data_IF_480723759106
#
_entry.id   IF_480723759106
#
_cell.length_a   1.000
_cell.length_b   1.000
_cell.length_c   1.000
_cell.angle_alpha   90.00
_cell.angle_beta   90.00
_cell.angle_gamma   90.00
#
_symmetry.space_group_name_H-M   'P 1'
#
loop_
_entity.id
_entity.type
_entity.pdbx_description
1 polymer ?
#
# COMPACT_ATOMS: atom_id res chain seq x y z
N UNK A 1 -13.32 -7.92 17.10
CA UNK A 1 -11.82 -7.64 17.32
C UNK A 1 -11.66 -6.50 17.66
N UNK A 2 -10.34 -5.70 17.78
CA UNK A 2 -10.48 -4.22 18.57
C UNK A 2 -11.33 -3.05 17.61
N UNK A 3 -11.05 -3.64 16.11
CA UNK A 3 -11.70 -2.69 15.49
C UNK A 3 -13.18 -2.52 15.49
N UNK A 4 -13.71 -3.75 15.89
CA UNK A 4 -15.11 -3.33 16.22
C UNK A 4 -15.60 -3.17 17.55
N UNK A 5 -14.75 -3.22 18.71
CA UNK A 5 -14.73 -2.65 19.93
C UNK A 5 -14.70 -1.03 20.32
N UNK A 6 -13.92 -0.68 19.48
CA UNK A 6 -13.83 0.62 19.70
C UNK A 6 -14.27 1.59 18.26
N UNK A 7 -14.40 0.92 17.12
CA UNK A 7 -15.22 1.67 15.87
C UNK A 7 -14.56 3.20 15.46
N UNK A 8 -15.03 4.20 15.50
CA UNK A 8 -14.73 5.49 15.36
C UNK A 8 -13.38 6.20 15.87
N UNK A 9 -13.80 5.69 17.37
CA UNK A 9 -12.47 6.09 18.26
C UNK A 9 -11.18 5.33 17.96
N UNK A 10 -11.46 4.40 17.40
CA UNK A 10 -10.20 3.04 17.08
C UNK A 10 -8.92 4.18 15.75
N UNK A 11 -8.25 3.78 15.57
CA UNK A 11 -7.49 4.28 14.53
C UNK A 11 -6.24 3.08 14.08
N UNK A 12 -6.14 2.59 12.95
CA UNK A 12 -4.96 1.72 13.05
C UNK A 12 -3.91 1.80 12.56
N UNK A 13 -2.57 2.01 13.10
CA UNK A 13 -1.29 2.19 13.19
C UNK A 13 -0.57 1.13 12.76
N UNK A 14 0.22 1.36 11.39
CA UNK A 14 0.56 0.56 10.92
C UNK A 14 2.12 0.98 10.89
N UNK A 15 2.95 1.82 9.60
CA UNK A 15 3.96 2.27 9.44
C UNK A 15 4.02 3.35 10.30
N UNK A 16 2.80 4.29 10.76
CA UNK A 16 3.25 5.88 11.05
C UNK A 16 3.20 6.37 10.25
N UNK A 17 3.97 6.64 9.20
CA UNK A 17 4.33 7.37 8.31
C UNK A 17 3.44 8.48 7.89
N UNK A 18 2.02 8.52 8.12
CA UNK A 18 0.89 9.85 7.78
C UNK A 18 0.66 9.93 8.86
N UNK A 19 0.01 8.66 9.44
CA UNK A 19 -0.96 8.75 10.81
C UNK A 19 -0.28 9.72 11.56
N UNK A 20 1.32 9.20 12.12
CA UNK A 20 1.63 10.11 13.37
C UNK A 20 1.91 11.72 12.90
N UNK A 21 2.29 12.06 11.69
CA UNK A 21 2.84 13.51 11.10
C UNK A 21 1.11 14.28 11.67
N UNK A 22 0.15 13.76 10.76
CA UNK A 22 -1.16 14.19 11.54
C UNK A 22 -1.79 14.44 12.66
N UNK A 23 -1.35 13.26 13.42
CA UNK A 23 -1.77 13.19 14.90
C UNK A 23 -0.53 14.47 15.47
N UNK A 24 0.14 15.24 15.35
CA UNK A 24 1.43 15.96 15.63
C UNK A 24 0.89 17.34 15.39
N UNK A 25 0.43 17.34 14.21
CA UNK A 25 -0.20 18.55 13.66
C UNK A 25 -1.69 18.41 14.36
N UNK A 26 -2.30 17.60 15.28
CA UNK A 26 -3.79 18.05 15.69
C UNK A 26 -4.57 17.57 14.52
N UNK A 27 -4.44 17.27 13.37
CA UNK A 27 -4.98 16.75 12.49
C UNK A 27 -5.81 15.87 12.45
N UNK A 28 -5.25 14.16 13.12
CA UNK A 28 -5.95 13.46 13.39
C UNK A 28 -5.56 13.25 15.11
N UNK A 29 -6.99 13.30 15.39
CA UNK A 29 -6.63 12.38 17.36
C UNK A 29 -7.34 11.52 18.09
N UNK A 30 -7.15 10.42 17.45
CA UNK A 30 -7.61 8.98 18.07
C UNK A 30 -7.13 8.78 19.14
N UNK A 31 -8.74 8.25 20.13
CA UNK A 31 -8.70 8.16 21.50
C UNK A 31 -7.79 6.68 21.61
N UNK A 32 -7.52 5.70 20.55
CA UNK A 32 -7.35 4.74 20.46
C UNK A 32 -6.35 4.57 19.65
N UNK A 33 -4.84 4.16 19.58
CA UNK A 33 -4.63 3.28 18.59
C UNK A 33 -4.34 1.84 18.44
N UNK A 34 -4.54 1.20 17.08
CA UNK A 34 -4.51 -0.36 17.15
C UNK A 34 -3.36 -0.66 16.46
N UNK A 35 -1.93 -0.84 16.95
CA UNK A 35 -0.98 -1.32 16.44
C UNK A 35 -0.53 -2.68 15.82
N UNK A 36 -0.43 -2.83 14.64
CA UNK A 36 -0.24 -4.14 13.94
C UNK A 36 0.97 -4.50 13.75
N UNK A 37 1.94 -3.80 14.64
CA UNK A 37 3.48 -3.97 14.24
C UNK A 37 3.87 -5.48 14.91
N UNK A 38 3.34 -5.98 15.63
CA UNK A 38 3.51 -7.04 16.39
C UNK A 38 2.41 -8.39 15.80
N UNK A 39 1.38 -8.09 14.28
CA UNK A 39 0.35 -8.79 14.07
C UNK A 39 0.94 -9.60 13.18
N UNK A 40 1.47 -11.52 13.72
CA UNK A 40 1.83 -12.15 13.21
C UNK A 40 0.94 -12.91 11.55
N UNK A 41 1.91 -12.69 10.48
CA UNK A 41 1.24 -12.80 9.23
C UNK A 41 1.13 -11.71 7.95
N UNK A 42 1.58 -10.91 8.57
CA UNK A 42 1.21 -9.31 7.64
C UNK A 42 1.87 -9.13 6.79
N UNK A 43 3.24 -9.66 7.42
CA UNK A 43 4.68 -8.96 6.73
C UNK A 43 5.17 -10.44 5.57
N UNK A 44 4.19 -11.03 4.86
CA UNK A 44 4.89 -12.17 4.43
C UNK A 44 5.12 -11.25 2.61
N UNK A 45 5.74 -11.76 1.90
CA UNK A 45 6.21 -11.30 0.43
C UNK A 45 6.38 -12.87 -0.39
N UNK A 46 5.34 -13.32 -1.00
CA UNK A 46 5.19 -14.33 -1.59
C UNK A 46 4.59 -14.60 -3.15
N UNK A 47 5.42 -15.17 -3.84
CA UNK A 47 4.78 -15.47 -5.54
C UNK A 47 4.17 -16.70 -5.72
N UNK A 48 3.32 -16.60 -6.91
CA UNK A 48 3.07 -17.26 -7.18
C UNK A 48 3.50 -17.02 -9.19
N UNK A 49 2.67 -18.38 -10.25
CA UNK A 49 3.32 -17.89 -11.21
C UNK A 49 2.79 -16.35 -11.88
N UNK A 50 1.45 -15.99 -11.47
CA UNK A 50 0.69 -14.98 -12.07
C UNK A 50 0.92 -13.71 -11.19
N UNK A 51 1.08 -13.97 -9.89
CA UNK A 51 1.10 -12.94 -8.44
C UNK A 51 2.12 -13.00 -7.50
N UNK A 52 2.28 -11.84 -7.91
CA UNK A 52 2.98 -11.29 -6.24
C UNK A 52 2.01 -10.61 -5.00
N UNK A 53 1.73 -11.86 -4.11
CA UNK A 53 0.93 -11.60 -2.81
C UNK A 53 1.85 -10.60 -1.43
N UNK A 54 1.50 -9.61 -1.28
CA UNK A 54 2.49 -8.71 -0.46
C UNK A 54 1.67 -8.72 0.98
N UNK A 55 1.91 -8.66 2.06
CA UNK A 55 1.07 -8.38 3.46
C UNK A 55 1.24 -7.37 3.55
N UNK A 56 0.05 -6.81 4.52
CA UNK A 56 -0.02 -5.36 4.49
C UNK A 56 0.57 -4.36 5.50
N UNK A 57 1.28 -4.98 6.00
CA UNK A 57 2.89 -4.84 6.97
C UNK A 57 4.02 -5.16 6.34
N UNK A 58 4.13 -5.57 5.61
CA UNK A 58 5.75 -5.59 4.39
C UNK A 58 6.01 -3.86 4.11
N UNK A 59 6.78 -3.71 4.62
CA UNK A 59 7.56 -2.69 4.75
C UNK A 59 8.22 -1.59 2.80
N UNK A 60 8.12 -0.77 2.97
CA UNK A 60 8.53 -0.08 1.68
C UNK A 60 10.05 -1.13 1.04
N UNK A 61 10.90 -0.85 2.48
CA UNK A 61 12.36 -1.18 2.04
C UNK A 61 12.55 -2.57 1.68
N UNK A 62 11.39 -3.52 2.44
CA UNK A 62 11.84 -4.91 1.91
C UNK A 62 11.68 -4.93 0.10
N UNK A 63 10.55 -4.43 0.04
CA UNK A 63 10.57 -4.05 -1.41
C UNK A 63 11.68 -3.66 -2.11
N UNK A 64 12.01 -2.59 -1.93
CA UNK A 64 13.40 -2.29 -2.42
C UNK A 64 14.91 -2.81 -2.47
N UNK A 65 14.72 -3.33 -1.19
CA UNK A 65 15.78 -4.40 -0.97
C UNK A 65 15.09 -6.02 -1.58
N UNK A 66 14.08 -6.57 -2.15
CA UNK A 66 14.36 -7.77 -2.75
C UNK A 66 14.68 -8.03 -4.29
N UNK A 67 15.58 -8.45 -4.50
CA UNK A 67 15.96 -9.48 -5.79
C UNK A 67 14.66 -9.83 -6.60
N UNK A 68 13.97 -10.68 -5.89
CA UNK A 68 12.96 -11.54 -6.48
C UNK A 68 11.72 -10.66 -7.20
N UNK A 69 11.70 -9.53 -6.46
CA UNK A 69 10.88 -8.45 -6.75
C UNK A 69 11.28 -6.99 -8.10
N UNK A 70 12.68 -6.95 -8.15
CA UNK A 70 13.12 -6.50 -9.03
C UNK A 70 13.33 -7.06 -10.27
N UNK A 71 13.69 -8.48 -10.25
CA UNK A 71 13.82 -9.80 -11.57
C UNK A 71 12.24 -9.45 -12.09
N UNK A 72 11.18 -10.10 -10.92
CA UNK A 72 9.66 -10.60 -11.49
C UNK A 72 8.59 -9.28 -11.10
N UNK A 73 9.08 -7.94 -11.30
CA UNK A 73 8.18 -7.21 -11.30
C UNK A 73 9.13 -5.79 -10.47
N UNK A 74 9.81 -5.48 -11.79
CA UNK A 74 10.74 -4.55 -11.89
C UNK A 74 10.18 -2.72 -11.69
N UNK A 75 8.90 -2.90 -12.38
CA UNK A 75 7.93 -1.53 -11.98
C UNK A 75 7.93 -1.12 -10.87
N UNK A 76 7.18 -2.37 -9.82
CA UNK A 76 6.65 -2.19 -8.29
C UNK A 76 8.51 -1.65 -7.75
N UNK A 77 9.40 -2.20 -8.02
CA UNK A 77 10.69 -1.86 -7.46
C UNK A 77 11.22 -0.40 -7.75
N UNK A 78 10.98 -0.47 -8.79
CA UNK A 78 11.22 1.13 -9.29
C UNK A 78 10.97 1.96 -8.79
N UNK A 79 9.50 2.12 -8.77
CA UNK A 79 8.21 3.14 -7.89
C UNK A 79 8.31 3.20 -6.58
N UNK A 80 8.78 1.99 -5.62
CA UNK A 80 9.20 2.49 -4.36
C UNK A 80 10.60 2.98 -4.27
N UNK A 81 11.92 3.25 -4.61
CA UNK A 81 12.61 4.29 -4.97
C UNK A 81 12.26 5.37 -5.16
N UNK A 82 11.48 5.75 -5.88
CA UNK A 82 10.28 7.27 -5.25
C UNK A 82 9.94 7.76 -4.38
N UNK A 83 9.36 6.49 -3.79
CA UNK A 83 8.98 7.04 -2.33
C UNK A 83 9.78 7.76 -1.19
N UNK A 84 9.51 9.17 -1.20
CA UNK A 84 9.84 9.54 0.18
C UNK A 84 11.49 9.31 0.08
N UNK A 85 11.99 9.05 1.32
CA UNK A 85 13.27 8.87 1.96
C UNK A 85 13.56 7.84 2.51
N UNK A 86 14.93 7.45 2.85
CA UNK A 86 14.72 5.40 2.97
C UNK A 86 14.21 5.51 4.55
N UNK A 87 14.53 6.69 5.32
CA UNK A 87 14.21 6.80 6.24
C UNK A 87 12.34 6.30 6.59
N UNK A 88 11.61 7.12 5.68
CA UNK A 88 10.13 6.70 5.84
C UNK A 88 9.76 5.18 5.10
N UNK A 89 10.26 4.90 3.95
CA UNK A 89 10.79 3.60 3.48
C UNK A 89 10.79 2.15 5.17
N UNK A 90 11.49 2.70 5.37
CA UNK A 90 11.92 1.62 6.52
C UNK A 90 11.12 1.21 7.43
N UNK A 91 9.76 2.06 7.61
CA UNK A 91 8.49 2.43 8.29
C UNK A 91 7.54 2.44 7.37
N UNK A 92 7.46 2.99 6.46
CA UNK A 92 6.16 2.89 5.62
C UNK A 92 5.85 0.91 4.98
N UNK A 93 4.77 1.21 5.39
CA UNK A 93 3.94 -0.03 5.26
C UNK A 93 3.20 0.01 3.85
N UNK A 94 3.43 -1.36 3.05
CA UNK A 94 2.10 -1.10 1.60
C UNK A 94 0.92 -0.96 2.05
N UNK A 95 0.15 -1.59 3.26
CA UNK A 95 -1.26 -1.55 3.53
C UNK A 95 -1.69 -0.61 4.39
N UNK A 96 -0.41 0.41 4.73
CA UNK A 96 -0.92 1.74 5.16
C UNK A 96 -0.32 3.06 4.17
N UNK A 97 0.40 2.60 2.89
CA UNK A 97 -0.17 3.83 1.62
C UNK A 97 -1.75 3.59 0.72
N UNK A 98 -1.69 2.42 0.34
CA UNK A 98 -2.84 2.14 0.39
C UNK A 98 -4.49 2.04 0.54
N UNK A 99 -4.19 2.29 2.23
CA UNK A 99 -5.28 2.39 2.72
C UNK A 99 -5.27 3.78 3.26
N UNK A 100 -4.03 4.87 3.36
CA UNK A 100 -4.28 5.96 3.27
C UNK A 100 -5.02 6.83 1.97
N UNK A 101 -4.57 5.94 0.80
CA UNK A 101 -5.39 6.59 -0.33
C UNK A 101 -5.17 8.22 -0.94
N UNK A 102 -3.48 8.20 -0.87
CA UNK A 102 -2.75 9.92 -1.42
C UNK A 102 -3.11 9.59 -2.69
N UNK A 103 -3.48 10.04 -3.51
CA UNK A 103 -3.35 10.50 -5.40
C UNK A 103 -1.99 10.76 -5.67
N UNK A 104 -1.10 11.26 -4.57
CA UNK A 104 -0.13 11.43 -5.17
C UNK A 104 1.13 10.46 -4.68
N UNK A 105 0.62 9.47 -4.31
CA UNK A 105 1.36 8.03 -4.07
C UNK A 105 1.18 7.14 -4.92
N UNK A 106 2.61 6.58 -5.17
CA UNK A 106 3.17 5.66 -5.57
C UNK A 106 2.56 4.34 -6.01
N UNK A 107 2.57 3.38 -5.03
CA UNK A 107 1.62 2.48 -4.60
C UNK A 107 0.26 2.34 -4.92
N UNK A 108 -0.85 3.00 -4.87
CA UNK A 108 -2.46 3.27 -5.23
C UNK A 108 -2.28 3.45 -7.02
N UNK A 109 -1.57 3.96 -7.55
CA UNK A 109 -0.83 4.85 -8.70
C UNK A 109 -0.79 2.95 -9.62
N UNK A 110 0.07 2.26 -9.11
CA UNK A 110 0.42 0.74 -9.52
C UNK A 110 -0.21 -0.23 -9.44
N UNK A 111 -0.93 0.06 -8.05
CA UNK A 111 -2.23 -1.23 -7.43
C UNK A 111 -3.18 -1.37 -8.48
N UNK A 112 -4.01 -0.15 -9.40
CA UNK A 112 -4.41 0.59 -10.34
C UNK A 112 -3.85 0.08 -11.98
N UNK A 113 -2.67 0.56 -11.86
CA UNK A 113 -1.58 -0.29 -13.49
C UNK A 113 -1.56 -1.69 -13.51
N UNK A 114 -1.66 -2.42 -12.19
CA UNK A 114 -1.21 -3.92 -12.19
C UNK A 114 -2.58 -4.41 -12.08
N UNK A 115 -3.88 -4.22 -12.25
CA UNK A 115 -4.57 -4.76 -12.34
C UNK A 115 -5.27 -5.25 -10.74
N UNK A 116 -4.46 -4.57 -9.51
CA UNK A 116 -4.36 -6.09 -7.98
C UNK A 116 -5.61 -5.92 -7.75
N UNK A 117 -5.47 -6.61 -6.62
CA UNK A 117 -6.37 -6.86 -5.67
C UNK A 117 -6.23 -6.98 -4.51
N UNK A 118 -7.12 -6.71 -3.85
CA UNK A 118 -7.18 -6.19 -1.99
C UNK A 118 -8.24 -7.20 -1.35
N UNK A 119 -7.12 -8.00 -0.22
CA UNK A 119 -8.15 -8.92 0.55
C UNK A 119 -8.22 -7.93 1.99
N UNK A 120 -9.55 -8.41 1.82
CA UNK A 120 -10.02 -7.30 3.42
C UNK A 120 -10.30 -8.37 4.17
N UNK A 121 -10.21 -8.26 5.86
CA UNK A 121 -10.73 -8.95 6.92
C UNK A 121 -11.47 -8.29 7.60
N UNK A 122 -12.58 -8.77 8.30
CA UNK A 122 -13.63 -8.15 9.61
C UNK A 122 -12.96 -9.45 10.47
N UNK A 123 -13.89 -9.69 11.93
CA UNK A 123 -13.93 -10.25 12.91
C UNK A 123 -14.88 -11.24 12.46
N UNK A 124 -15.88 -11.10 11.33
CA UNK A 124 -16.93 -11.73 10.59
C UNK A 124 -16.83 -12.35 9.19
N UNK A 125 -16.00 -11.46 8.19
CA UNK A 125 -15.80 -11.92 6.96
C UNK A 125 -14.74 -11.83 6.38
N UNK A 126 -14.16 -12.59 5.32
CA UNK A 126 -12.94 -11.60 4.20
C UNK A 126 -13.84 -11.39 2.94
N UNK A 127 -13.57 -10.23 2.42
CA UNK A 127 -13.64 -10.07 0.88
C UNK A 127 -12.06 -9.76 0.36
N UNK A 128 -12.87 -9.59 -1.20
CA UNK A 128 -11.77 -9.06 -2.37
C UNK A 128 -12.54 -8.25 -3.07
N UNK A 129 -11.54 -6.80 -2.97
CA UNK A 129 -11.81 -5.95 -3.55
C UNK A 129 -10.55 -5.50 -4.92
N UNK A 130 -11.33 -5.26 -5.78
CA UNK A 130 -10.32 -5.09 -7.29
C UNK A 130 -9.62 -3.25 -6.90
N UNK A 131 -8.73 -2.97 -7.51
CA UNK A 131 -7.66 -2.09 -7.34
C UNK A 131 -8.83 -0.89 -7.84
N UNK A 132 -9.31 -0.92 -9.41
CA UNK A 132 -10.46 0.01 -9.61
C UNK A 132 -11.59 0.72 -9.06
N UNK A 133 -12.00 -0.29 -7.88
CA UNK A 133 -13.36 -0.81 -7.06
C UNK A 133 -13.23 -0.11 -5.38
N UNK A 134 -11.69 -0.17 -5.41
CA UNK A 134 -11.26 0.14 -3.92
C UNK A 134 -11.04 2.04 -3.67
N UNK A 135 -10.66 2.36 -4.43
CA UNK A 135 -10.26 4.10 -4.42
C UNK A 135 -11.74 4.61 -4.85
N UNK A 136 -12.16 5.03 -4.31
CA UNK A 136 -13.87 6.29 -3.95
C UNK A 136 -13.88 7.33 -4.32
N UNK A 137 -12.69 8.29 -3.99
CA UNK A 137 -12.10 9.46 -3.96
C UNK A 137 -11.10 9.43 -2.71
N UNK A 138 -10.67 10.83 -2.98
CA UNK A 138 -9.50 12.11 -2.25
C UNK A 138 -9.32 11.23 -0.69
N UNK A 139 -8.35 10.29 -0.18
CA UNK A 139 -8.37 9.83 1.13
C UNK A 139 -9.43 8.92 1.33
N UNK A 140 -10.34 8.63 0.24
CA UNK A 140 -11.15 7.23 1.01
C UNK A 140 -11.33 6.18 0.18
N UNK A 141 -11.59 4.80 0.71
CA UNK A 141 -11.15 3.74 0.24
C UNK A 141 -12.28 3.01 0.76
N UNK A 142 -12.84 1.56 0.39
CA UNK A 142 -14.10 0.72 -0.02
C UNK A 142 -13.53 0.16 1.55
N UNK A 143 -12.91 0.31 2.37
CA UNK A 143 -12.75 -0.48 3.22
C UNK A 143 -14.27 -0.03 4.41
N UNK A 144 -14.84 -1.16 4.84
CA UNK A 144 -15.41 -0.76 6.09
C UNK A 144 -14.77 -0.59 7.41
N UNK A 145 -15.50 0.16 7.87
CA UNK A 145 -14.70 0.86 9.39
C UNK A 145 -14.39 -0.55 10.78
N UNK A 146 -14.32 -1.70 10.76
CA UNK A 146 -14.40 -2.84 11.28
C UNK A 146 -13.50 -3.84 10.27
N UNK A 147 -12.99 -3.56 8.76
CA UNK A 147 -12.58 -4.16 7.83
C UNK A 147 -10.48 -3.85 8.30
N UNK A 148 -9.80 -4.73 8.00
CA UNK A 148 -8.89 -4.88 7.71
C UNK A 148 -8.24 -5.27 6.16
N UNK A 149 -7.05 -3.93 5.59
CA UNK A 149 -5.95 -4.71 4.68
C UNK A 149 -5.40 -6.11 4.97
N UNK A 150 -5.33 -7.14 5.09
CA UNK A 150 -4.37 -7.43 4.90
C UNK A 150 -3.28 -8.53 4.08
N UNK A 151 -3.63 -8.45 2.98
CA UNK A 151 -3.02 -8.09 1.91
C UNK A 151 -2.99 -7.99 0.61
N UNK A 152 -2.47 -7.87 -0.79
CA UNK A 152 -2.97 -7.20 -1.93
C UNK A 152 -1.66 -8.10 -2.68
N UNK A 153 -2.98 -8.24 -3.74
CA UNK A 153 -1.85 -8.86 -4.87
C UNK A 153 -2.07 -7.99 -6.25
N UNK A 154 -0.60 -8.20 -6.68
CA UNK A 154 -0.75 -7.78 -7.74
C UNK A 154 -0.08 -9.07 -8.90
N UNK A 155 -0.62 -8.00 -9.78
CA UNK A 155 -0.69 -8.88 -11.11
C UNK A 155 1.09 -9.27 -11.85
N UNK A 156 1.15 -10.13 -11.93
CA UNK A 156 2.48 -10.18 -12.69
C UNK A 156 2.34 -9.83 -13.85
N UNK A 157 2.79 -8.73 -14.81
CA UNK A 157 2.85 -8.79 -16.50
C UNK A 157 3.56 -10.38 -17.05
N UNK A 158 2.99 -10.51 -18.18
CA UNK A 158 4.21 -11.16 -19.13
C UNK A 158 5.02 -11.05 -19.11
N UNK A 159 6.30 -11.64 -19.52
CA UNK A 159 7.78 -12.22 -19.82
C UNK A 159 8.08 -10.91 -20.93
N UNK A 160 7.26 -10.57 -21.49
CA UNK A 160 7.86 -9.81 -22.74
C UNK A 160 6.75 -8.13 -22.64
N UNK A 161 6.52 -8.17 -21.61
CA UNK A 161 5.93 -6.60 -21.49
C UNK A 161 6.95 -5.74 -21.58
N UNK A 162 6.46 -4.32 -21.56
CA UNK A 162 7.25 -3.63 -21.65
C UNK A 162 6.60 -2.68 -20.60
N UNK A 163 6.93 -1.72 -19.59
CA UNK A 163 6.79 -1.45 -18.52
C UNK A 163 7.54 0.36 -18.44
N UNK A 164 7.15 1.26 -17.95
CA UNK A 164 7.37 2.67 -17.31
C UNK A 164 7.08 2.74 -16.15
N UNK A 165 8.14 3.39 -15.48
CA UNK A 165 6.66 4.20 -13.90
C UNK A 165 7.87 5.73 -13.94
N UNK A 166 7.21 7.03 -13.92
CA UNK A 166 7.72 7.74 -13.85
C UNK A 166 6.66 8.99 -12.99
N UNK A 167 7.38 10.16 -12.94
CA UNK A 167 6.95 11.27 -12.20
C UNK A 167 7.52 12.39 -12.18
N UNK A 168 6.90 13.34 -11.82
CA UNK A 168 7.74 15.01 -11.92
C UNK A 168 7.55 15.45 -10.04
N UNK A 169 8.21 15.55 -9.31
CA UNK A 169 8.28 16.05 -8.35
C UNK A 169 8.95 17.58 -7.92
N UNK A 170 8.79 18.30 -7.51
CA UNK A 170 9.74 19.73 -6.72
C UNK A 170 11.25 18.79 -6.57
N UNK A 171 11.08 18.41 -5.73
CA UNK A 171 12.89 17.27 -5.24
C UNK A 171 12.56 16.27 -5.50
N UNK A 172 13.43 15.06 -5.37
CA UNK A 172 13.28 14.19 -4.67
C UNK A 172 12.84 13.53 -3.50
N UNK A 173 11.87 12.34 -3.35
CA UNK A 173 11.35 11.97 -2.02
C UNK A 173 10.63 13.08 -2.01
N UNK A 174 9.85 14.57 -2.82
CA UNK A 174 8.42 15.00 -2.26
C UNK A 174 7.68 14.52 -2.83
N UNK A 175 6.07 14.89 -2.83
CA UNK A 175 5.21 14.37 -3.47
C UNK A 175 4.78 14.55 -5.23
N UNK A 176 4.74 13.60 -5.69
CA UNK A 176 4.52 13.57 -6.99
C UNK A 176 3.51 15.13 -7.45
N UNK A 177 3.86 15.98 -8.47
CA UNK A 177 2.90 16.85 -8.83
C UNK A 177 1.98 15.78 -9.56
N UNK A 178 2.78 14.98 -10.73
CA UNK A 178 2.56 14.18 -11.21
C UNK A 178 2.75 12.87 -11.77
N UNK A 179 2.11 11.74 -11.74
CA UNK A 179 3.03 10.48 -11.89
C UNK A 179 2.02 9.75 -13.23
N UNK A 180 2.81 8.52 -13.67
CA UNK A 180 2.07 7.80 -14.60
C UNK A 180 2.93 6.27 -14.53
N UNK A 181 2.19 5.48 -14.67
CA UNK A 181 2.92 3.97 -14.73
C UNK A 181 1.80 3.48 -16.05
N UNK A 182 2.85 2.93 -17.08
CA UNK A 182 2.16 2.14 -17.65
C UNK A 182 2.80 1.24 -17.99
N UNK A 183 1.69 -0.06 -18.32
CA UNK A 183 2.13 -1.27 -18.92
C UNK A 183 2.10 -1.78 -20.20
N UNK A 184 2.80 -2.31 -20.64
CA UNK A 184 2.19 -2.73 -22.49
C UNK A 184 2.59 -4.76 -22.55
N UNK A 185 1.81 -4.99 -22.62
CA UNK A 185 1.81 -6.20 -23.31
C UNK A 185 1.82 -6.53 -24.94
N UNK A 186 2.31 -7.19 -25.30
CA UNK A 186 2.75 -7.99 -26.71
C UNK A 186 1.87 -8.93 -26.77
#
# INVERSE_FOLDING_TARGET
GLLQAYGDDGKVLAGGQSLVPLMNFRLAQPHNLIDLNGVEGLDQIKFDDQTLSLGAMVRQRDIERSPAIAERLPILNEAIEQVAHPAIRNRGTVGGSLVHADPSAELPLLAIALDSTFHLRSARASRSVAAKDFYQGYLLTDIAPDELLIAIDFRLPPMDSGWCCTEIARRHGDFAIVAVAVLLGC
#
